data_IF_825920676554
#
_entry.id   IF_825920676554
#
_cell.length_a   1.000
_cell.length_b   1.000
_cell.length_c   1.000
_cell.angle_alpha   90.00
_cell.angle_beta   90.00
_cell.angle_gamma   90.00
#
_symmetry.space_group_name_H-M   'P 1'
#
loop_
_entity.id
_entity.type
_entity.pdbx_description
1 polymer ?
#
# COMPACT_ATOMS: atom_id res chain seq x y z
N UNK A 1 25.11 -24.38 -10.06
CA UNK A 1 24.37 -23.40 -11.24
C UNK A 1 23.28 -23.06 -10.66
N UNK A 2 23.10 -22.01 -9.61
CA UNK A 2 21.71 -21.18 -9.74
C UNK A 2 21.27 -20.84 -10.79
N UNK A 3 19.60 -21.52 -11.35
CA UNK A 3 19.43 -20.51 -12.44
C UNK A 3 19.19 -19.54 -12.44
N UNK A 4 19.31 -18.61 -13.43
CA UNK A 4 19.06 -17.08 -13.48
C UNK A 4 17.75 -16.96 -13.79
N UNK A 5 17.39 -16.31 -12.21
CA UNK A 5 15.48 -16.41 -12.51
C UNK A 5 15.18 -15.09 -13.59
N UNK A 6 14.24 -15.65 -14.32
CA UNK A 6 14.05 -14.97 -15.76
C UNK A 6 13.08 -14.04 -15.12
N UNK A 7 12.89 -12.95 -15.35
CA UNK A 7 12.46 -11.21 -15.69
C UNK A 7 11.07 -11.85 -16.26
N UNK A 8 10.34 -11.60 -15.18
CA UNK A 8 8.51 -11.16 -15.33
C UNK A 8 8.22 -10.39 -16.80
N UNK A 9 7.01 -10.79 -17.23
CA UNK A 9 6.45 -10.05 -18.14
C UNK A 9 5.13 -9.47 -17.67
N UNK A 10 4.65 -8.80 -18.97
CA UNK A 10 2.99 -8.25 -18.54
C UNK A 10 2.11 -9.21 -18.63
N UNK A 11 2.41 -10.34 -18.77
CA UNK A 11 1.32 -11.77 -18.53
C UNK A 11 1.40 -12.15 -17.00
N UNK A 12 2.65 -11.74 -16.42
CA UNK A 12 2.04 -12.15 -14.66
C UNK A 12 1.63 -10.64 -14.43
N UNK A 13 0.14 -11.05 -13.89
CA UNK A 13 -0.49 -10.22 -13.36
C UNK A 13 -0.34 -9.18 -12.36
N UNK A 14 0.70 -9.76 -11.36
CA UNK A 14 1.99 -8.82 -10.06
C UNK A 14 2.38 -8.46 -10.40
N UNK A 15 3.17 -8.62 -11.87
CA UNK A 15 4.09 -7.41 -12.36
C UNK A 15 3.33 -6.78 -13.39
N UNK A 16 2.07 -6.81 -13.70
CA UNK A 16 1.87 -6.45 -15.20
C UNK A 16 1.85 -4.39 -15.14
N UNK A 17 2.36 -3.85 -14.62
CA UNK A 17 2.08 -2.37 -14.75
C UNK A 17 3.37 -1.91 -14.35
N UNK A 18 4.38 -2.93 -14.06
CA UNK A 18 6.28 -2.47 -13.76
C UNK A 18 6.39 -2.29 -14.58
N UNK A 19 7.41 -1.39 -14.20
CA UNK A 19 8.67 -0.24 -14.92
C UNK A 19 9.86 -1.62 -15.22
N UNK A 20 9.38 -2.67 -16.77
CA UNK A 20 10.55 -3.36 -16.63
C UNK A 20 12.14 -3.17 -17.10
N UNK A 21 12.25 -2.15 -16.98
CA UNK A 21 13.51 -1.74 -17.41
C UNK A 21 13.85 -1.32 -16.15
N UNK A 22 13.65 -0.65 -15.20
CA UNK A 22 13.67 -0.25 -13.62
C UNK A 22 13.97 -1.62 -13.08
N UNK A 23 13.02 -2.85 -12.97
CA UNK A 23 12.93 -3.80 -12.24
C UNK A 23 14.03 -4.59 -12.50
N UNK A 24 14.67 -4.81 -13.55
CA UNK A 24 15.96 -5.57 -14.38
C UNK A 24 16.77 -4.70 -13.42
N UNK A 25 16.96 -3.92 -12.87
CA UNK A 25 18.09 -3.32 -11.56
C UNK A 25 18.20 -3.72 -10.23
N UNK A 26 16.64 -3.95 -9.91
CA UNK A 26 16.65 -5.03 -8.84
C UNK A 26 16.13 -6.11 -8.59
N UNK A 27 16.43 -6.98 -9.99
CA UNK A 27 15.89 -8.33 -9.69
C UNK A 27 16.89 -9.75 -9.86
N UNK A 28 17.26 -10.49 -9.25
CA UNK A 28 15.70 -11.13 -8.52
C UNK A 28 15.65 -10.49 -7.46
N UNK A 29 13.95 -10.40 -6.95
CA UNK A 29 13.67 -9.77 -5.86
C UNK A 29 13.53 -11.08 -4.75
N UNK A 30 14.72 -11.05 -3.27
CA UNK A 30 14.38 -11.89 -2.45
C UNK A 30 13.20 -11.54 -1.66
N UNK A 31 12.73 -13.04 -1.14
CA UNK A 31 11.62 -13.22 -0.33
C UNK A 31 11.80 -12.97 1.49
N UNK A 32 11.74 -11.90 2.33
CA UNK A 32 12.01 -11.49 3.55
C UNK A 32 10.69 -12.34 3.98
N UNK A 33 11.38 -13.36 4.93
CA UNK A 33 10.68 -13.93 6.28
C UNK A 33 10.27 -13.41 6.98
N UNK A 34 9.06 -13.58 7.35
CA UNK A 34 8.45 -12.64 8.73
C UNK A 34 7.65 -13.60 9.66
N UNK A 35 7.64 -14.03 10.66
CA UNK A 35 6.67 -14.91 11.47
C UNK A 35 6.82 -14.37 12.63
N UNK A 36 5.22 -13.71 12.67
CA UNK A 36 4.52 -13.18 14.40
C UNK A 36 4.00 -14.50 15.02
N UNK A 37 4.79 -15.15 16.07
CA UNK A 37 4.35 -16.45 17.04
C UNK A 37 2.84 -16.06 17.46
N UNK A 38 2.43 -17.18 17.63
CA UNK A 38 0.85 -17.04 18.37
C UNK A 38 0.76 -16.41 19.78
N UNK A 39 -0.60 -15.55 19.36
CA UNK A 39 -0.46 -14.18 20.67
C UNK A 39 0.31 -13.73 20.76
N UNK A 40 1.31 -13.87 19.76
CA UNK A 40 2.18 -11.94 20.33
C UNK A 40 1.70 -11.60 19.51
N UNK A 41 2.45 -9.66 19.72
CA UNK A 41 1.87 -8.72 18.43
C UNK A 41 3.21 -8.00 17.99
N UNK A 42 2.97 -7.55 16.87
CA UNK A 42 4.25 -6.73 16.31
C UNK A 42 4.34 -5.91 15.56
N UNK A 43 4.89 -4.71 15.12
CA UNK A 43 5.15 -3.68 14.59
C UNK A 43 6.16 -3.29 13.48
N UNK A 44 5.85 -2.79 12.64
CA UNK A 44 6.94 -3.03 11.56
C UNK A 44 6.57 -1.81 10.42
N UNK A 45 7.77 -0.84 10.10
CA UNK A 45 7.60 -0.07 9.25
C UNK A 45 8.64 -0.06 8.27
N UNK A 46 8.13 0.03 7.01
CA UNK A 46 8.74 0.02 5.90
C UNK A 46 8.88 1.55 5.37
N UNK A 47 10.06 2.46 4.99
CA UNK A 47 9.86 3.82 4.54
C UNK A 47 11.29 3.63 3.70
N UNK A 48 10.75 3.61 2.40
CA UNK A 48 11.54 3.92 1.42
C UNK A 48 11.56 5.42 0.72
N UNK A 49 12.50 6.23 0.99
CA UNK A 49 12.56 7.40 0.39
C UNK A 49 14.23 8.09 -0.66
N UNK A 50 14.86 6.65 -1.04
CA UNK A 50 15.87 6.70 -1.20
C UNK A 50 16.06 6.80 -2.91
N UNK A 51 16.70 7.20 -3.50
CA UNK A 51 16.99 7.54 -4.79
C UNK A 51 17.18 6.68 -5.85
N UNK A 52 17.60 5.26 -5.17
CA UNK A 52 18.09 4.33 -5.77
C UNK A 52 16.38 3.39 -6.26
N UNK A 53 16.32 2.68 -7.41
CA UNK A 53 15.43 1.48 -7.16
C UNK A 53 15.45 0.65 -6.05
N UNK A 54 14.38 0.02 -5.51
CA UNK A 54 14.21 -0.51 -4.61
C UNK A 54 12.77 -1.89 -5.00
N UNK A 55 13.32 -3.26 -4.81
CA UNK A 55 11.94 -3.72 -4.67
C UNK A 55 12.23 -5.19 -3.40
N UNK A 56 11.18 -5.42 -2.72
CA UNK A 56 11.42 -6.22 -1.59
C UNK A 56 10.01 -6.47 -1.85
N UNK A 57 10.34 -7.99 -1.23
CA UNK A 57 8.96 -8.96 -1.27
C UNK A 57 9.18 -9.43 -0.01
N UNK A 58 7.75 -9.18 1.25
CA UNK A 58 7.65 -9.67 2.25
C UNK A 58 7.24 -11.30 2.20
N UNK A 59 7.23 -11.71 3.36
CA UNK A 59 6.25 -13.56 3.03
C UNK A 59 6.29 -13.49 4.57
N UNK A 60 4.86 -12.91 5.02
CA UNK A 60 4.56 -13.27 6.16
C UNK A 60 3.66 -14.30 6.80
N UNK A 61 3.85 -14.81 7.91
CA UNK A 61 2.72 -15.58 8.68
C UNK A 61 2.59 -14.84 10.00
N UNK A 62 1.34 -15.14 9.92
CA UNK A 62 0.45 -14.20 11.43
C UNK A 62 0.05 -15.56 11.98
N UNK A 63 0.51 -16.19 13.29
CA UNK A 63 0.02 -17.27 13.76
C UNK A 63 -1.27 -17.00 14.66
N UNK A 64 -1.62 -18.02 15.15
CA UNK A 64 -3.00 -18.27 15.90
C UNK A 64 -2.94 -16.85 17.29
N UNK A 65 -4.08 -16.03 17.10
CA UNK A 65 -4.39 -14.66 18.22
C UNK A 65 -3.27 -13.91 17.64
N UNK A 66 -2.72 -13.60 16.83
CA UNK A 66 -1.47 -13.03 16.96
C UNK A 66 -1.30 -11.73 16.22
N UNK A 67 -0.90 -10.66 16.37
CA UNK A 67 -1.24 -9.62 15.57
C UNK A 67 -0.11 -8.42 14.75
N UNK A 68 -0.31 -8.15 13.81
CA UNK A 68 0.76 -7.59 13.12
C UNK A 68 0.09 -6.34 12.56
N UNK A 69 0.86 -5.23 12.92
CA UNK A 69 0.56 -3.80 12.35
C UNK A 69 1.91 -3.92 11.05
N UNK A 70 1.99 -3.68 10.15
CA UNK A 70 2.61 -3.02 9.07
C UNK A 70 2.35 -1.68 8.19
N UNK A 71 3.14 -0.98 8.83
CA UNK A 71 3.08 0.52 7.70
C UNK A 71 4.49 0.56 6.89
N UNK A 72 3.66 1.13 5.58
CA UNK A 72 4.69 1.51 4.30
C UNK A 72 4.41 2.65 3.94
N UNK A 73 5.92 3.64 3.68
CA UNK A 73 5.52 4.74 2.79
C UNK A 73 6.65 4.78 2.25
N UNK A 74 6.20 5.15 0.98
CA UNK A 74 7.23 4.86 -0.69
C UNK A 74 6.73 5.98 -1.02
N UNK A 75 8.27 6.61 -1.37
CA UNK A 75 8.27 7.95 -1.62
C UNK A 75 9.77 8.59 -1.91
N UNK A 76 10.31 7.74 -2.55
CA UNK A 76 11.62 7.98 -3.16
C UNK A 76 11.53 7.99 -4.71
N UNK A 77 12.43 8.97 -5.14
CA UNK A 77 12.41 9.65 -7.07
C UNK A 77 12.63 8.65 -7.55
N UNK A 78 12.19 7.19 -7.46
CA UNK A 78 13.04 5.81 -7.95
C UNK A 78 11.81 5.17 -7.93
N UNK A 79 12.11 4.24 -9.21
CA UNK A 79 11.12 2.78 -9.05
C UNK A 79 11.36 2.18 -7.41
N UNK A 80 9.83 2.09 -7.22
CA UNK A 80 9.54 1.39 -5.64
C UNK A 80 8.60 0.74 -5.87
N UNK A 81 8.76 -1.02 -5.46
CA UNK A 81 7.90 -2.15 -5.51
C UNK A 81 8.11 -3.21 -3.80
N UNK A 82 6.77 -2.51 -3.50
CA UNK A 82 6.69 -3.64 -2.18
C UNK A 82 5.69 -4.52 -2.35
N UNK A 83 6.01 -5.74 -2.15
CA UNK A 83 5.29 -6.90 -2.32
C UNK A 83 4.82 -7.92 -0.89
N UNK A 84 4.13 -7.88 -0.43
CA UNK A 84 3.59 -8.32 0.67
C UNK A 84 2.54 -9.89 0.05
N UNK A 85 3.06 -10.86 1.13
CA UNK A 85 2.38 -11.91 0.77
C UNK A 85 1.90 -12.30 2.29
N UNK A 86 0.57 -12.41 2.70
CA UNK A 86 0.26 -12.91 4.45
C UNK A 86 0.05 -14.02 4.57
N UNK A 87 -0.12 -14.64 5.47
CA UNK A 87 -0.92 -16.17 5.44
C UNK A 87 -1.71 -15.77 7.36
N UNK A 88 -3.06 -16.21 7.60
CA UNK A 88 -3.66 -15.36 8.71
C UNK A 88 -4.33 -16.76 9.26
N UNK A 89 -3.37 -17.28 10.33
CA UNK A 89 -4.58 -18.69 11.21
C UNK A 89 -5.32 -17.86 12.25
N UNK A 90 -5.70 -18.93 12.59
CA UNK A 90 -7.31 -18.60 13.36
C UNK A 90 -6.91 -17.56 14.89
N UNK A 91 -7.73 -16.52 14.41
CA UNK A 91 -8.12 -15.48 15.29
C UNK A 91 -7.08 -14.39 14.98
N UNK A 92 -5.69 -14.34 14.20
CA UNK A 92 -4.78 -13.68 13.54
C UNK A 92 -5.43 -12.61 12.97
N UNK A 93 -4.93 -11.30 13.21
CA UNK A 93 -5.04 -9.64 13.08
C UNK A 93 -4.01 -8.99 12.28
N UNK A 94 -4.56 -8.48 10.75
CA UNK A 94 -3.54 -7.90 10.52
C UNK A 94 -4.02 -6.80 10.00
N UNK A 95 -3.19 -5.55 10.10
CA UNK A 95 -3.44 -4.23 9.98
C UNK A 95 -1.91 -3.88 9.09
N UNK A 96 -2.18 -3.46 7.39
CA UNK A 96 -1.72 -2.90 6.52
C UNK A 96 -2.05 -1.06 6.21
N UNK A 97 -1.37 -0.47 6.79
CA UNK A 97 -1.59 1.35 6.60
C UNK A 97 -0.60 1.80 5.28
N UNK A 98 -0.43 1.79 4.26
CA UNK A 98 0.24 2.51 3.37
C UNK A 98 0.31 3.28 2.21
N UNK A 99 1.28 4.20 2.00
CA UNK A 99 1.23 5.49 1.79
C UNK A 99 1.96 5.70 0.46
N UNK A 100 1.87 6.22 -0.96
CA UNK A 100 2.53 6.28 -1.88
C UNK A 100 2.63 7.38 -2.76
N UNK A 101 3.89 8.15 -2.61
CA UNK A 101 3.72 9.70 -3.04
C UNK A 101 4.67 10.04 -4.28
N UNK A 102 4.56 10.29 -5.58
CA UNK A 102 5.18 10.11 -6.37
C UNK A 102 5.18 11.41 -7.37
N UNK A 103 6.14 11.63 -8.59
CA UNK A 103 6.01 12.51 -8.90
C UNK A 103 6.66 12.55 -10.18
N UNK A 104 7.48 13.71 -10.85
CA UNK A 104 7.79 13.11 -12.08
C UNK A 104 7.43 12.40 -13.21
N UNK A 105 8.50 11.53 -13.63
CA UNK A 105 7.79 10.15 -14.17
C UNK A 105 8.24 8.90 -13.17
N UNK A 106 8.54 8.66 -11.97
CA UNK A 106 8.71 7.98 -10.90
C UNK A 106 7.52 7.02 -10.72
N UNK A 107 7.84 5.37 -10.54
CA UNK A 107 6.83 4.35 -10.67
C UNK A 107 6.76 3.65 -9.27
N UNK A 108 6.15 3.62 -8.30
CA UNK A 108 5.89 3.42 -7.00
C UNK A 108 4.82 1.74 -6.96
N UNK A 109 5.13 0.68 -6.76
CA UNK A 109 4.15 -0.17 -6.33
C UNK A 109 3.64 -1.01 -5.29
N UNK A 110 2.56 -0.92 -4.94
CA UNK A 110 2.14 -1.61 -3.84
C UNK A 110 1.30 -3.38 -4.18
N UNK A 111 1.76 -4.61 -3.62
CA UNK A 111 1.34 -5.59 -4.31
C UNK A 111 0.75 -6.29 -2.94
N UNK A 112 -0.33 -6.86 -2.70
CA UNK A 112 -0.51 -7.80 -1.53
C UNK A 112 -1.65 -8.71 -2.00
N UNK A 113 -1.07 -9.81 -0.91
CA UNK A 113 -1.97 -11.15 -1.19
C UNK A 113 -1.79 -11.31 0.12
N UNK A 114 -3.19 -11.45 0.83
CA UNK A 114 -3.83 -11.51 2.19
C UNK A 114 -4.57 -12.77 2.33
N UNK A 115 -4.23 -14.14 2.89
CA UNK A 115 -4.89 -14.87 2.96
C UNK A 115 -5.37 -15.31 4.15
N UNK A 116 -6.58 -15.56 4.88
CA UNK A 116 -7.28 -15.58 5.51
C UNK A 116 -7.20 -17.65 5.01
N UNK A 117 -6.33 -18.39 6.23
CA UNK A 117 -6.58 -19.75 6.06
C UNK A 117 -7.52 -20.27 6.95
N UNK A 118 -7.12 -19.65 8.05
CA UNK A 118 -8.17 -20.21 9.79
C UNK A 118 -9.56 -19.62 9.77
N UNK A 119 -10.48 -19.58 11.07
CA UNK A 119 -11.58 -18.94 11.31
C UNK A 119 -10.90 -17.73 11.83
N UNK A 120 -12.18 -16.90 12.03
CA UNK A 120 -12.20 -15.66 13.21
C UNK A 120 -10.42 -14.55 13.17
N UNK A 121 -10.17 -14.56 11.59
CA UNK A 121 -9.18 -13.58 11.05
C UNK A 121 -9.71 -12.42 10.58
N UNK A 122 -8.80 -11.43 11.05
CA UNK A 122 -9.34 -10.11 10.87
C UNK A 122 -7.94 -9.32 10.01
N UNK A 123 -8.39 -8.43 9.07
CA UNK A 123 -7.48 -7.62 8.04
C UNK A 123 -8.15 -6.11 8.07
N UNK A 124 -7.52 -5.36 7.79
CA UNK A 124 -7.57 -4.01 7.51
C UNK A 124 -6.61 -3.76 6.33
N UNK A 125 -6.85 -3.18 5.58
CA UNK A 125 -5.59 -2.67 3.83
C UNK A 125 -6.17 -1.33 3.87
N UNK A 126 -5.28 -0.18 4.10
CA UNK A 126 -5.75 1.24 3.61
C UNK A 126 -4.67 2.02 3.27
N UNK A 127 -4.88 2.03 1.79
CA UNK A 127 -3.68 2.47 0.99
C UNK A 127 -4.20 3.47 0.67
N UNK A 128 -3.38 4.62 0.68
CA UNK A 128 -3.59 6.25 -0.11
C UNK A 128 -2.32 6.61 -1.08
N UNK A 129 -2.46 6.87 -2.38
CA UNK A 129 -1.56 7.03 -3.02
C UNK A 129 -1.63 8.83 -3.87
N UNK A 130 -0.81 9.49 -3.33
CA UNK A 130 -0.73 10.77 -3.99
C UNK A 130 0.76 10.98 -5.37
N UNK A 131 -0.46 11.87 -6.61
CA UNK A 131 0.36 11.21 -7.33
C UNK A 131 0.38 12.65 -8.72
N UNK A 132 1.79 13.22 -8.60
CA UNK A 132 1.81 14.38 -9.22
C UNK A 132 2.55 14.10 -10.77
N UNK A 133 2.89 15.07 -11.65
CA UNK A 133 3.42 14.94 -12.59
C UNK A 133 3.16 13.65 -13.87
N UNK A 134 3.97 12.98 -14.40
CA UNK A 134 3.52 11.84 -15.09
C UNK A 134 4.03 10.73 -14.59
N UNK A 135 4.23 10.82 -13.05
CA UNK A 135 4.13 9.71 -11.90
C UNK A 135 3.02 8.30 -12.12
N UNK A 136 3.19 7.65 -11.93
CA UNK A 136 2.79 6.07 -11.65
C UNK A 136 2.38 5.32 -10.36
N UNK A 137 1.38 5.30 -9.78
CA UNK A 137 1.38 4.99 -8.40
C UNK A 137 0.30 3.20 -9.05
N UNK A 138 0.83 2.80 -8.51
CA UNK A 138 0.16 1.17 -8.74
C UNK A 138 -0.42 0.57 -7.28
N UNK A 139 -1.17 -0.14 -7.40
CA UNK A 139 -2.12 -1.09 -5.92
C UNK A 139 -2.45 -2.23 -6.72
N UNK A 140 -2.21 -3.51 -6.16
CA UNK A 140 -2.59 -4.57 -6.81
C UNK A 140 -2.68 -5.36 -5.70
N UNK A 141 -4.43 -5.32 -4.85
CA UNK A 141 -4.34 -6.01 -3.89
C UNK A 141 -5.50 -7.46 -3.54
N UNK A 142 -5.19 -8.26 -3.54
CA UNK A 142 -6.03 -9.69 -3.55
C UNK A 142 -6.16 -10.13 -1.91
N UNK A 143 -7.39 -10.26 -1.40
CA UNK A 143 -8.01 -10.65 -0.05
C UNK A 143 -8.34 -12.24 -0.99
N UNK A 144 -7.51 -13.57 -0.05
CA UNK A 144 -8.48 -15.08 -0.34
C UNK A 144 -8.85 -15.02 0.76
N UNK A 145 -9.81 -15.66 1.12
CA UNK A 145 -10.60 -16.13 2.10
C UNK A 145 -10.35 -17.71 1.47
N UNK A 146 -10.08 -19.05 2.56
CA UNK A 146 -10.24 -20.31 2.28
C UNK A 146 -11.24 -21.12 2.73
N UNK A 147 -11.31 -22.00 2.31
CA UNK A 147 -12.71 -23.17 2.56
C UNK A 147 -12.79 -23.24 3.97
N UNK A 148 -13.57 -22.62 4.39
CA UNK A 148 -13.62 -23.39 6.45
C UNK A 148 -12.90 -22.34 7.32
N UNK A 149 -12.47 -20.79 6.29
CA UNK A 149 -12.56 -19.29 7.06
C UNK A 149 -13.65 -18.91 7.63
N UNK A 150 -14.58 -19.83 7.97
CA UNK A 150 -15.48 -18.79 8.42
C UNK A 150 -15.17 -17.84 9.84
N UNK A 151 -16.08 -16.41 9.67
CA UNK A 151 -15.84 -15.79 10.55
C UNK A 151 -14.84 -14.80 10.37
N UNK A 152 -14.41 -14.36 9.22
CA UNK A 152 -13.43 -13.73 8.42
C UNK A 152 -14.01 -12.53 8.74
N UNK A 153 -13.01 -11.37 8.73
CA UNK A 153 -13.74 -9.99 8.74
C UNK A 153 -12.61 -8.50 8.05
N UNK A 154 -13.12 -9.03 6.70
CA UNK A 154 -11.39 -8.25 6.03
C UNK A 154 -12.60 -7.32 4.87
N UNK A 155 -11.31 -6.10 5.51
CA UNK A 155 -11.36 -4.51 4.19
C UNK A 155 -10.39 -4.35 3.89
N UNK A 156 -10.70 -3.32 2.63
CA UNK A 156 -9.37 -2.89 1.93
C UNK A 156 -9.81 -1.82 1.46
N UNK A 157 -9.46 -0.49 1.75
CA UNK A 157 -9.82 0.41 1.63
C UNK A 157 -8.57 1.32 0.57
N UNK A 158 -9.25 1.40 -0.42
CA UNK A 158 -7.54 2.04 -1.75
C UNK A 158 -8.27 3.42 -2.22
N UNK A 159 -7.49 4.41 -2.21
CA UNK A 159 -7.87 5.79 -2.73
C UNK A 159 -6.52 6.58 -3.11
N UNK A 160 -6.72 6.41 -4.42
CA UNK A 160 -5.85 7.54 -5.10
C UNK A 160 -5.96 8.91 -5.59
N UNK A 161 -5.01 10.02 -5.14
CA UNK A 161 -5.05 11.62 -5.36
C UNK A 161 -4.46 11.74 -6.72
N UNK A 162 -5.01 12.14 -7.96
CA UNK A 162 -4.46 12.32 -9.15
C UNK A 162 -3.98 13.86 -8.71
N UNK A 163 -2.62 14.55 -8.48
CA UNK A 163 -2.64 16.30 -8.12
C UNK A 163 -2.75 16.78 -9.43
N UNK A 164 -2.24 15.92 -10.60
CA UNK A 164 -2.13 16.44 -12.08
C UNK A 164 -2.77 15.14 -12.69
N UNK A 165 -3.32 15.76 -13.92
CA UNK A 165 -3.99 15.23 -14.54
C UNK A 165 -3.83 13.82 -15.75
N UNK A 166 -1.91 14.16 -15.81
CA UNK A 166 -0.83 13.54 -16.22
C UNK A 166 -0.23 12.34 -15.22
N UNK A 167 -1.16 12.50 -14.16
CA UNK A 167 -0.68 11.34 -13.37
C UNK A 167 -1.50 10.16 -13.68
N UNK A 168 -0.94 8.96 -13.37
CA UNK A 168 -1.66 7.10 -13.60
C UNK A 168 -1.74 7.03 -12.58
N UNK A 169 -2.85 6.14 -11.93
CA UNK A 169 -3.26 5.50 -10.40
C UNK A 169 -3.71 4.46 -11.40
N UNK A 170 -3.14 2.80 -10.88
CA UNK A 170 -3.31 1.69 -11.61
C UNK A 170 -4.39 1.25 -9.72
N UNK A 171 -5.44 0.71 -10.16
CA UNK A 171 -6.08 0.22 -8.65
C UNK A 171 -6.42 -1.05 -9.02
N UNK A 172 -5.97 -2.04 -8.34
CA UNK A 172 -7.10 -3.39 -8.53
C UNK A 172 -7.39 -4.20 -6.83
N UNK A 173 -8.08 -4.24 -6.67
CA UNK A 173 -8.46 -4.75 -5.22
C UNK A 173 -9.58 -5.66 -5.82
N UNK A 174 -9.16 -7.16 -4.98
CA UNK A 174 -9.57 -8.68 -5.33
C UNK A 174 -10.16 -9.07 -4.18
N UNK A 175 -11.12 -9.73 -4.25
CA UNK A 175 -11.61 -10.83 -3.32
C UNK A 175 -11.62 -12.28 -4.27
N UNK A 176 -11.39 -13.15 -3.67
CA UNK A 176 -11.33 -14.58 -3.53
C UNK A 176 -12.10 -15.52 -2.43
N UNK A 177 -13.35 -15.55 -1.99
CA UNK A 177 -13.56 -16.16 -1.07
C UNK A 177 -14.43 -17.29 -0.96
N UNK A 178 -14.03 -18.34 -0.49
CA UNK A 178 -14.31 -19.72 -0.62
C UNK A 178 -14.99 -20.24 0.87
N UNK A 179 -15.50 -19.68 1.65
CA UNK A 179 -16.10 -19.55 2.92
C UNK A 179 -17.45 -19.00 3.04
N UNK A 180 -18.62 -19.18 3.67
CA UNK A 180 -19.85 -19.29 3.74
C UNK A 180 -20.34 -17.73 4.80
N UNK A 181 -19.88 -18.13 5.81
CA UNK A 181 -19.89 -16.84 7.13
C UNK A 181 -18.60 -15.92 6.86
N UNK A 182 -18.68 -14.70 6.26
CA UNK A 182 -17.66 -14.01 5.88
C UNK A 182 -18.12 -12.32 5.96
N UNK A 183 -17.61 -11.21 6.24
CA UNK A 183 -16.99 -10.29 6.22
C UNK A 183 -16.40 -9.82 5.28
N UNK A 184 -16.38 -9.43 4.05
CA UNK A 184 -15.28 -8.86 2.93
C UNK A 184 -15.66 -7.74 2.23
N UNK A 185 -14.80 -6.49 2.09
CA UNK A 185 -15.29 -5.04 1.89
C UNK A 185 -14.00 -4.89 0.92
N UNK A 186 -13.79 -3.97 -0.15
CA UNK A 186 -13.38 -3.55 -1.02
C UNK A 186 -13.55 -2.19 -1.57
N UNK A 187 -13.29 -1.45 -1.20
CA UNK A 187 -13.58 0.17 -1.82
C UNK A 187 -12.20 0.95 -2.56
N UNK A 188 -12.42 1.47 -3.81
CA UNK A 188 -11.44 2.06 -4.63
C UNK A 188 -12.32 3.02 -5.07
N UNK A 189 -11.26 4.40 -4.78
CA UNK A 189 -11.61 5.45 -5.36
C UNK A 189 -10.56 6.09 -6.34
N UNK A 190 -10.93 7.10 -7.54
CA UNK A 190 -9.69 7.42 -8.11
C UNK A 190 -9.76 8.73 -8.56
N UNK A 191 -9.73 9.96 -7.76
CA UNK A 191 -10.29 11.09 -8.10
C UNK A 191 -8.66 12.36 -8.05
N UNK A 192 -9.69 13.49 -8.02
CA UNK A 192 -8.69 15.06 -8.08
C UNK A 192 -9.11 15.34 -6.87
N UNK A 193 -8.50 16.41 -5.87
CA UNK A 193 -9.20 16.73 -5.01
C UNK A 193 -10.21 17.78 -5.45
N UNK A 194 -10.78 17.74 -3.68
CA UNK A 194 -12.25 18.46 -3.94
C UNK A 194 -12.18 19.83 -4.21
N UNK A 195 -12.54 20.03 -5.25
CA UNK A 195 -12.62 21.78 -5.87
C UNK A 195 -13.41 22.73 -4.91
N UNK A 196 -14.45 21.83 -4.35
CA UNK A 196 -15.24 22.93 -3.76
C UNK A 196 -14.44 23.04 -2.23
N UNK A 197 -13.76 22.03 -1.69
CA UNK A 197 -13.13 21.92 -0.74
C UNK A 197 -11.63 23.13 -0.87
N UNK A 198 -11.27 22.93 -1.78
CA UNK A 198 -9.55 24.09 -2.24
C UNK A 198 -10.52 25.57 -2.16
N UNK A 199 -12.09 25.70 -2.45
CA UNK A 199 -12.19 27.17 -2.85
C UNK A 199 -12.61 27.36 -1.38
N UNK A 200 -12.97 26.72 -0.82
CA UNK A 200 -13.08 26.83 0.91
C UNK A 200 -12.11 27.08 1.45
N UNK A 201 -11.08 26.40 1.53
CA UNK A 201 -10.07 26.74 2.04
C UNK A 201 -9.27 28.24 1.85
N UNK A 202 -8.97 28.34 0.45
CA UNK A 202 -8.85 29.57 -0.05
C UNK A 202 -9.97 30.91 0.62
N UNK A 203 -11.26 30.74 0.73
CA UNK A 203 -11.63 31.71 0.93
C UNK A 203 -11.41 32.02 2.78
N UNK A 204 -10.89 31.35 3.54
CA UNK A 204 -10.06 31.37 4.65
C UNK A 204 -8.46 31.65 4.70
N UNK A 205 -8.58 32.12 3.23
CA UNK A 205 -6.90 33.65 3.53
C UNK A 205 -5.89 31.89 3.26
N UNK A 206 -5.81 30.89 3.03
CA UNK A 206 -4.99 29.77 2.24
C UNK A 206 -4.47 30.44 0.79
N UNK A 207 -3.34 29.87 0.92
CA UNK A 207 -2.73 30.12 -0.58
C UNK A 207 -3.13 28.43 -1.42
N UNK A 208 -3.24 28.63 -2.84
CA UNK A 208 -3.56 27.62 -3.65
C UNK A 208 -2.58 26.33 -3.07
N UNK A 209 -1.19 26.42 -3.14
CA UNK A 209 -0.16 25.49 -2.36
C UNK A 209 -0.50 25.07 -1.22
N UNK A 210 -0.94 25.94 -0.07
CA UNK A 210 -0.99 25.62 1.39
C UNK A 210 -2.55 24.79 1.19
N UNK A 211 -3.76 25.48 0.62
CA UNK A 211 -4.70 24.33 0.83
C UNK A 211 -4.70 22.71 0.50
N UNK A 212 -3.55 22.67 -1.08
CA UNK A 212 -3.54 21.74 -1.49
C UNK A 212 -2.89 20.70 -0.47
N UNK A 213 -1.94 21.24 0.06
CA UNK A 213 -0.97 20.70 1.02
C UNK A 213 -1.59 20.35 2.26
N UNK A 214 -2.87 20.70 2.80
CA UNK A 214 -3.71 20.87 4.04
C UNK A 214 -4.09 19.32 3.84
N UNK A 215 -4.79 19.38 2.40
CA UNK A 215 -5.91 18.19 2.35
C UNK A 215 -4.92 16.97 2.10
N UNK A 216 -4.04 17.07 1.36
CA UNK A 216 -3.06 16.04 1.09
C UNK A 216 -2.40 15.12 2.31
N UNK A 217 -2.45 16.28 3.07
CA UNK A 217 -1.75 15.91 4.81
C UNK A 217 -2.95 14.91 5.21
N UNK A 218 -3.91 15.57 5.26
CA UNK A 218 -5.25 15.05 6.12
C UNK A 218 -5.71 13.28 5.40
N UNK A 219 -5.62 13.42 4.30
CA UNK A 219 -5.77 12.46 3.27
C UNK A 219 -4.68 11.21 3.08
N UNK A 220 -3.01 11.62 3.02
CA UNK A 220 -2.47 10.49 3.94
C UNK A 220 -1.85 10.01 5.05
N UNK A 221 -2.28 10.87 5.71
CA UNK A 221 -2.10 10.21 7.38
C UNK A 221 -3.38 9.29 7.63
N UNK A 222 -3.95 9.25 6.89
CA UNK A 222 -5.58 8.06 6.88
C UNK A 222 -4.61 6.66 7.36
N UNK A 223 -3.28 6.63 6.22
CA UNK A 223 -2.69 5.86 5.85
C UNK A 223 -2.11 4.88 7.51
N UNK A 224 -1.59 5.96 8.16
CA UNK A 224 -0.85 5.96 9.42
C UNK A 224 -1.40 6.08 11.06
N UNK A 225 -2.98 6.12 10.81
CA UNK A 225 -3.68 6.32 12.22
C UNK A 225 -3.51 5.10 12.58
N UNK A 226 -2.90 5.29 14.15
CA UNK A 226 -2.52 4.33 14.93
C UNK A 226 -1.32 3.57 15.12
N UNK A 227 -0.83 3.79 14.42
CA UNK A 227 0.72 3.48 13.90
C UNK A 227 1.86 4.02 15.33
N UNK A 228 2.69 2.59 16.19
CA UNK A 228 3.18 3.49 17.06
C UNK A 228 4.06 5.39 16.62
N UNK A 229 4.90 4.77 15.59
CA UNK A 229 5.46 6.48 15.29
C UNK A 229 4.91 7.22 13.95
N UNK A 230 3.04 7.13 14.43
CA UNK A 230 2.49 7.77 13.28
C UNK A 230 3.11 9.25 13.07
N UNK A 231 3.57 9.87 14.10
CA UNK A 231 4.28 11.14 13.83
C UNK A 231 5.34 11.27 12.47
N UNK A 232 6.48 10.46 13.16
CA UNK A 232 7.65 10.70 11.91
C UNK A 232 7.02 10.10 10.69
N UNK A 233 6.10 8.91 10.83
CA UNK A 233 5.72 8.62 9.15
C UNK A 233 4.85 9.80 8.57
N UNK A 234 4.50 10.66 8.93
CA UNK A 234 3.74 11.82 8.76
C UNK A 234 4.45 13.09 7.96
N UNK A 235 5.30 12.99 9.29
CA UNK A 235 6.48 14.18 8.58
C UNK A 235 7.51 13.63 7.52
N UNK A 236 7.67 12.34 7.41
CA UNK A 236 8.37 12.01 6.39
C UNK A 236 7.38 12.39 4.81
N UNK A 237 6.16 11.94 4.92
CA UNK A 237 5.26 11.78 4.29
C UNK A 237 5.22 13.38 3.92
N UNK A 238 4.65 14.25 4.80
CA UNK A 238 4.53 16.13 4.65
C UNK A 238 6.20 16.52 3.67
N UNK A 239 7.22 15.79 4.30
CA UNK A 239 8.30 16.96 3.53
C UNK A 239 8.20 16.40 1.97
N UNK A 240 7.95 15.16 1.94
CA UNK A 240 8.05 14.59 0.04
C UNK A 240 6.86 15.30 -0.26
N UNK A 241 5.40 15.54 -0.08
CA UNK A 241 4.37 16.36 -0.23
C UNK A 241 5.15 17.88 -0.86
N UNK A 242 6.02 18.56 0.61
CA UNK A 242 6.47 19.99 -0.35
C UNK A 242 7.46 19.88 -1.47
N UNK A 243 7.99 18.33 -1.93
CA UNK A 243 8.52 18.10 -3.10
C UNK A 243 7.87 17.88 -4.60
N UNK A 244 6.66 17.93 -3.98
CA UNK A 244 5.29 17.33 -5.12
C UNK A 244 4.75 18.59 -5.30
N UNK A 245 4.62 19.66 -4.60
CA UNK A 245 3.59 20.51 -4.83
C UNK A 245 3.80 22.28 -5.95
#
# INVERSE_FOLDING_TARGET
MTLAATLPTRKDEAFRYADFDALAGVWPIAREEIVVAAGQEDSRQIVELGEAAVARHLAIRVEKGAKLDLRILTAGPAYGRIAVDVELAEGADFLLGAAQLATGSETLEIVTEVTHCEQNATSMQVIRSALAGHSTGTYLGRIAVARGADGTDAEQSVRAMLIDRTATANARPELEIYADDVKAAHGCAVGELDAQGLFYLASRGLTPPQAKRLMLQAFVAEAFIGAPNEEALSEAALARLESIL
#
